data_IF_825834016631
#
_entry.id   IF_825834016631
#
_cell.length_a   1.000
_cell.length_b   1.000
_cell.length_c   1.000
_cell.angle_alpha   90.00
_cell.angle_beta   90.00
_cell.angle_gamma   90.00
#
_symmetry.space_group_name_H-M   'P 1'
#
loop_
_entity.id
_entity.type
_entity.pdbx_description
1 polymer ?
#
# COMPACT_ATOMS: atom_id res chain seq x y z
N UNK A 1 21.33 9.02 -7.70
CA UNK A 1 19.94 9.71 -6.30
C UNK A 1 20.40 8.48 -6.05
N UNK A 2 20.64 8.32 -4.79
CA UNK A 2 20.65 7.35 -3.72
C UNK A 2 19.64 6.15 -3.57
N UNK A 3 19.33 5.38 -3.80
CA UNK A 3 18.32 4.98 -4.22
C UNK A 3 17.71 3.55 -2.80
N UNK A 4 18.31 3.65 -1.93
CA UNK A 4 17.77 2.54 -1.71
C UNK A 4 17.55 3.62 0.17
N UNK A 5 17.27 4.65 0.47
CA UNK A 5 16.78 5.43 1.51
C UNK A 5 15.47 5.50 1.73
N UNK A 6 14.49 5.22 2.28
CA UNK A 6 13.22 5.79 2.15
C UNK A 6 13.32 7.38 2.59
N UNK A 7 11.72 7.71 2.06
CA UNK A 7 11.56 9.24 2.02
C UNK A 7 12.12 10.19 3.22
N UNK A 8 11.91 9.52 4.40
CA UNK A 8 12.62 10.03 5.56
C UNK A 8 14.27 9.88 5.51
N UNK A 9 15.03 9.12 4.94
CA UNK A 9 16.20 9.14 4.56
C UNK A 9 17.15 10.35 3.61
N UNK A 10 16.17 10.43 2.90
CA UNK A 10 15.83 11.30 1.70
C UNK A 10 15.91 13.25 2.35
N UNK A 11 15.12 12.99 3.70
CA UNK A 11 14.59 14.18 4.07
C UNK A 11 15.59 14.22 4.88
N UNK A 12 16.03 13.14 5.64
CA UNK A 12 17.32 13.79 6.65
C UNK A 12 18.99 14.31 5.78
N UNK A 13 18.97 13.94 4.93
CA UNK A 13 20.14 13.89 4.02
C UNK A 13 20.12 15.71 3.58
N UNK A 14 19.03 15.81 2.76
CA UNK A 14 19.33 17.03 2.40
C UNK A 14 18.44 18.60 3.08
N UNK A 15 17.62 18.19 4.50
CA UNK A 15 17.62 19.19 5.04
C UNK A 15 17.90 18.88 6.62
N UNK A 16 18.66 17.93 6.86
CA UNK A 16 19.70 17.76 8.59
C UNK A 16 20.75 18.46 8.35
N UNK A 17 21.00 19.88 7.57
CA UNK A 17 21.48 20.90 7.68
C UNK A 17 21.16 22.41 7.57
N UNK A 18 19.39 22.35 6.99
CA UNK A 18 19.50 23.35 6.55
C UNK A 18 18.04 23.11 7.99
N UNK A 19 17.67 22.64 8.72
CA UNK A 19 16.33 22.67 9.29
C UNK A 19 16.60 21.96 10.69
N UNK A 20 15.89 22.67 11.61
CA UNK A 20 16.17 22.40 12.97
C UNK A 20 15.63 20.53 13.62
N UNK A 21 16.42 20.52 13.72
CA UNK A 21 16.22 18.75 14.59
C UNK A 21 15.06 18.82 15.27
N UNK A 22 14.37 19.20 15.69
CA UNK A 22 12.88 19.85 16.07
C UNK A 22 11.90 19.30 15.48
N UNK A 23 11.95 19.68 13.95
CA UNK A 23 11.35 19.68 13.17
C UNK A 23 11.58 17.81 12.27
N UNK A 24 12.25 17.55 12.23
CA UNK A 24 13.36 16.41 12.01
C UNK A 24 12.41 15.25 12.88
N UNK A 25 12.43 15.49 14.24
CA UNK A 25 12.23 14.56 15.16
C UNK A 25 10.44 14.50 15.26
N UNK A 26 10.02 15.57 15.21
CA UNK A 26 8.80 15.67 15.08
C UNK A 26 8.24 15.14 13.89
N UNK A 27 8.40 14.89 13.21
CA UNK A 27 7.86 14.41 11.18
C UNK A 27 8.16 12.82 11.30
N UNK A 28 9.43 12.44 12.38
CA UNK A 28 9.56 10.79 12.27
C UNK A 28 8.43 10.73 13.68
N UNK A 29 8.48 11.26 15.03
CA UNK A 29 6.58 10.70 15.55
C UNK A 29 5.77 10.54 14.72
N UNK A 30 6.00 11.87 14.14
CA UNK A 30 4.08 11.80 13.00
C UNK A 30 4.20 10.39 12.44
N UNK A 31 5.33 9.90 11.46
CA UNK A 31 5.53 8.94 10.94
C UNK A 31 5.23 7.54 11.49
N UNK A 32 5.78 7.77 12.78
CA UNK A 32 5.71 6.63 13.63
C UNK A 32 4.10 6.30 14.19
N UNK A 33 3.41 7.46 14.97
CA UNK A 33 1.90 7.43 15.24
C UNK A 33 1.05 6.63 14.23
N UNK A 34 1.32 7.58 13.38
CA UNK A 34 0.57 7.32 11.81
C UNK A 34 1.02 5.63 11.12
N UNK A 35 2.01 5.04 11.60
CA UNK A 35 2.36 3.71 10.66
C UNK A 35 1.32 2.80 11.92
N UNK A 36 1.51 2.89 13.12
CA UNK A 36 1.25 2.46 14.37
C UNK A 36 -0.90 2.67 14.16
N UNK A 37 -1.13 3.70 13.88
CA UNK A 37 -2.62 3.87 13.86
C UNK A 37 -2.88 2.92 12.58
N UNK A 38 -2.34 3.51 11.76
CA UNK A 38 -2.81 2.43 10.05
C UNK A 38 -2.71 1.57 10.39
N UNK A 39 -1.98 0.64 10.52
CA UNK A 39 -1.38 -0.75 10.63
C UNK A 39 -2.56 -1.77 11.34
N UNK A 40 -3.73 -0.65 13.01
CA UNK A 40 -4.84 -1.49 13.15
C UNK A 40 -5.73 -1.00 12.37
N UNK A 41 -5.82 -0.01 11.79
CA UNK A 41 -7.04 0.24 10.90
C UNK A 41 -6.98 -0.95 9.72
N UNK A 42 -5.80 -1.46 9.05
CA UNK A 42 -5.94 -1.95 8.27
C UNK A 42 -5.90 -3.79 8.61
N UNK A 43 -5.59 -4.01 9.91
CA UNK A 43 -6.02 -5.27 10.05
C UNK A 43 -7.34 -5.34 10.46
N UNK A 44 -8.17 -4.91 11.05
CA UNK A 44 -9.72 -4.81 11.59
C UNK A 44 -10.01 -5.79 10.39
N UNK A 45 -10.43 -5.00 9.29
CA UNK A 45 -11.08 -5.94 7.97
C UNK A 45 -10.69 -7.16 8.10
N UNK A 46 -9.55 -7.30 8.08
CA UNK A 46 -8.55 -8.37 7.77
C UNK A 46 -8.75 -9.59 8.72
N UNK A 47 -8.90 -9.34 10.09
CA UNK A 47 -9.21 -10.03 11.27
C UNK A 47 -11.09 -10.41 11.07
N UNK A 48 -11.72 -9.45 10.71
CA UNK A 48 -13.31 -9.30 10.53
C UNK A 48 -13.48 -10.58 9.42
N UNK A 49 -12.61 -10.57 8.35
CA UNK A 49 -12.87 -11.73 7.30
C UNK A 49 -12.65 -12.83 7.94
N UNK A 50 -11.48 -12.88 8.53
CA UNK A 50 -10.70 -14.53 9.37
C UNK A 50 -11.91 -15.06 9.97
N UNK A 51 -12.20 -14.07 10.92
CA UNK A 51 -13.44 -14.14 11.67
C UNK A 51 -14.49 -14.95 11.59
N UNK A 52 -15.12 -14.40 9.91
CA UNK A 52 -16.27 -14.56 8.91
C UNK A 52 -15.88 -16.30 8.79
N UNK A 53 -14.91 -16.49 7.91
CA UNK A 53 -14.21 -17.34 7.26
C UNK A 53 -14.05 -18.63 8.45
N UNK A 54 -13.44 -18.23 9.32
CA UNK A 54 -13.66 -19.89 10.70
C UNK A 54 -15.06 -19.75 11.04
N UNK A 55 -15.91 -19.08 11.63
CA UNK A 55 -17.30 -19.19 11.67
C UNK A 55 -18.20 -19.63 10.94
N UNK A 56 -18.18 -19.88 9.35
CA UNK A 56 -18.46 -19.96 8.52
C UNK A 56 -18.33 -21.60 8.04
N UNK A 57 -16.66 -21.72 8.71
CA UNK A 57 -16.72 -23.58 8.39
C UNK A 57 -16.77 -23.93 9.40
N UNK A 58 -16.47 -23.47 11.21
CA UNK A 58 -16.73 -24.60 12.21
C UNK A 58 -18.15 -24.08 12.90
N UNK A 59 -19.11 -23.19 12.50
CA UNK A 59 -20.54 -22.69 12.75
C UNK A 59 -20.27 -22.92 14.31
N UNK A 60 -19.22 -22.65 14.82
CA UNK A 60 -19.31 -21.83 16.34
C UNK A 60 -18.93 -20.44 16.40
N UNK A 61 -19.33 -20.08 17.48
CA UNK A 61 -18.85 -18.53 17.66
C UNK A 61 -17.35 -18.16 17.99
N UNK A 62 -16.42 -17.81 17.64
CA UNK A 62 -14.76 -17.57 17.90
C UNK A 62 -14.75 -17.16 19.26
N UNK A 63 -13.80 -17.88 20.07
CA UNK A 63 -13.35 -18.05 20.98
C UNK A 63 -12.35 -16.87 21.33
N UNK A 64 -12.24 -16.11 22.23
CA UNK A 64 -11.55 -15.17 23.12
C UNK A 64 -9.52 -15.62 22.55
N UNK A 65 -9.61 -17.21 22.75
CA UNK A 65 -8.27 -17.46 22.41
C UNK A 65 -7.66 -17.38 21.04
N UNK A 66 -8.97 -17.58 20.28
CA UNK A 66 -8.82 -17.65 18.52
C UNK A 66 -8.31 -16.34 18.41
N UNK A 67 -8.95 -15.19 18.71
CA UNK A 67 -9.00 -13.70 18.51
C UNK A 67 -7.29 -13.24 19.16
N UNK A 68 -6.86 -13.88 20.17
CA UNK A 68 -5.65 -13.43 21.02
C UNK A 68 -4.55 -14.36 19.33
N UNK A 69 -4.64 -15.84 19.45
CA UNK A 69 -4.00 -16.40 18.61
C UNK A 69 -3.85 -15.38 17.59
N UNK A 70 -4.97 -14.86 16.53
CA UNK A 70 -4.92 -14.30 15.31
C UNK A 70 -4.41 -13.00 15.25
N UNK A 71 -3.65 -12.50 16.56
CA UNK A 71 -3.40 -10.73 16.50
C UNK A 71 -2.16 -11.07 16.34
N UNK A 72 -1.86 -12.08 17.67
CA UNK A 72 0.03 -12.01 17.95
C UNK A 72 0.37 -13.05 16.50
N UNK A 73 -0.40 -14.14 15.68
CA UNK A 73 0.16 -14.59 14.58
C UNK A 73 0.33 -13.53 13.12
N UNK A 74 -0.72 -12.93 13.45
CA UNK A 74 -0.39 -11.59 12.21
C UNK A 74 0.19 -10.62 12.30
N UNK A 75 1.02 -10.02 13.72
CA UNK A 75 1.91 -9.17 13.78
C UNK A 75 3.35 -10.37 13.75
N UNK A 76 3.43 -11.86 14.30
CA UNK A 76 4.61 -12.51 13.96
C UNK A 76 4.94 -12.69 12.69
N UNK A 77 3.85 -12.44 11.75
CA UNK A 77 3.78 -12.79 10.34
C UNK A 77 4.00 -11.67 9.60
N UNK A 78 3.83 -10.35 10.00
CA UNK A 78 4.18 -9.19 9.50
C UNK A 78 5.93 -8.95 9.68
N UNK A 79 6.80 -9.51 10.78
CA UNK A 79 7.72 -8.98 11.24
C UNK A 79 8.60 -9.71 10.68
N UNK A 80 8.33 -11.14 10.36
CA UNK A 80 8.91 -12.07 9.79
C UNK A 80 8.88 -11.60 8.34
N UNK A 81 7.53 -10.98 7.74
CA UNK A 81 7.49 -11.07 6.12
C UNK A 81 8.60 -9.63 6.18
N UNK A 82 8.72 -8.79 6.96
CA UNK A 82 9.53 -7.54 7.18
C UNK A 82 10.93 -7.94 7.20
N UNK A 83 11.19 -8.71 7.96
CA UNK A 83 12.65 -9.34 7.99
C UNK A 83 12.83 -10.40 6.50
N UNK A 84 12.53 -11.28 6.24
CA UNK A 84 12.64 -12.08 5.01
C UNK A 84 12.50 -11.19 3.79
N UNK A 85 12.04 -10.48 3.27
CA UNK A 85 11.47 -9.83 1.94
C UNK A 85 12.15 -8.13 2.14
N UNK A 86 13.20 -8.20 3.19
CA UNK A 86 13.71 -6.31 2.77
C UNK A 86 13.32 -5.42 1.39
N UNK A 87 12.67 -6.32 0.24
CA UNK A 87 12.09 -5.34 -1.13
C UNK A 87 10.83 -5.62 -0.89
N UNK A 88 10.16 -5.44 -0.29
CA UNK A 88 8.48 -5.39 -0.43
C UNK A 88 7.78 -3.57 -0.74
N UNK A 89 9.22 -3.01 -0.27
CA UNK A 89 9.63 -1.30 -0.21
C UNK A 89 9.31 -1.14 -1.92
N UNK A 90 10.50 -2.06 -2.44
CA UNK A 90 10.28 -1.92 -4.00
C UNK A 90 9.52 -2.00 -4.62
N UNK A 91 8.84 -3.52 -4.32
CA UNK A 91 7.35 -3.75 -4.92
C UNK A 91 5.96 -2.99 -4.61
N UNK A 92 6.21 -2.13 -3.70
CA UNK A 92 4.97 -1.43 -3.39
C UNK A 92 4.46 -0.33 -4.51
N UNK A 93 5.37 -0.39 -5.53
CA UNK A 93 5.39 1.22 -6.43
C UNK A 93 4.45 0.15 -7.33
N UNK A 94 4.97 -1.40 -7.40
CA UNK A 94 4.52 -2.01 -8.57
C UNK A 94 2.54 -2.74 -7.89
N UNK A 95 2.77 -3.31 -6.78
CA UNK A 95 0.76 -3.57 -6.26
C UNK A 95 0.46 -2.23 -6.20
N UNK A 96 1.01 -0.92 -6.35
CA UNK A 96 0.09 0.26 -6.15
C UNK A 96 -0.78 0.92 -7.26
N UNK A 97 0.53 0.29 -8.42
CA UNK A 97 0.25 0.23 -10.00
C UNK A 97 -0.91 -0.41 -10.15
N UNK A 98 -0.81 -1.89 -9.84
CA UNK A 98 -1.96 -2.92 -10.20
C UNK A 98 -3.52 -2.49 -9.72
N UNK A 99 -3.24 -1.82 -8.39
CA UNK A 99 -4.60 -1.44 -7.47
C UNK A 99 -5.29 -0.22 -8.29
N UNK A 100 -4.68 0.91 -8.21
CA UNK A 100 -4.47 1.93 -9.31
C UNK A 100 -6.29 1.83 -10.40
N UNK A 101 -6.29 0.74 -11.11
CA UNK A 101 -7.39 0.66 -12.09
C UNK A 101 -8.46 0.63 -11.33
N UNK A 102 -8.59 -0.50 -10.82
CA UNK A 102 -9.19 -1.18 -10.19
C UNK A 102 -10.15 -0.09 -8.58
N UNK A 103 -9.42 1.20 -8.63
CA UNK A 103 -9.60 2.23 -7.33
C UNK A 103 -10.32 3.32 -8.16
N UNK A 104 -9.70 3.48 -9.22
CA UNK A 104 -9.79 5.01 -10.11
C UNK A 104 -10.52 4.55 -11.35
N UNK A 105 -10.11 3.55 -12.19
CA UNK A 105 -10.91 3.40 -13.47
C UNK A 105 -12.33 2.92 -13.21
N UNK A 106 -12.35 1.76 -12.26
CA UNK A 106 -13.55 0.39 -12.06
C UNK A 106 -14.77 1.31 -11.24
N UNK A 107 -14.83 2.61 -10.83
CA UNK A 107 -15.95 3.13 -10.41
C UNK A 107 -16.65 3.97 -11.76
N UNK A 108 -14.90 4.90 -12.21
CA UNK A 108 -15.65 5.48 -13.51
C UNK A 108 -16.38 4.56 -14.50
N UNK A 109 -15.85 3.57 -14.69
CA UNK A 109 -16.31 2.80 -15.65
C UNK A 109 -17.28 1.84 -15.64
N UNK A 110 -17.81 1.49 -14.48
CA UNK A 110 -19.19 0.71 -13.67
C UNK A 110 -20.08 2.40 -13.56
N UNK A 111 -20.02 3.33 -13.37
CA UNK A 111 -20.95 4.61 -13.61
C UNK A 111 -21.14 4.81 -14.95
N UNK A 112 -20.61 4.88 -16.46
CA UNK A 112 -21.21 4.94 -17.01
C UNK A 112 -21.88 3.35 -17.75
N UNK A 113 -21.37 2.14 -17.49
CA UNK A 113 -22.24 0.78 -17.67
C UNK A 113 -23.38 0.53 -17.72
N UNK A 114 -23.70 1.35 -15.80
CA UNK A 114 -25.07 1.24 -15.16
C UNK A 114 -26.25 2.22 -15.79
N UNK A 115 -25.58 3.93 -15.84
CA UNK A 115 -26.31 4.84 -15.96
C UNK A 115 -26.42 5.66 -17.29
N UNK A 116 -25.81 4.79 -18.01
CA UNK A 116 -25.56 4.92 -19.58
C UNK A 116 -26.57 6.27 -20.24
N UNK A 117 -25.35 7.29 -19.46
CA UNK A 117 -25.73 8.32 -20.10
C UNK A 117 -25.55 8.82 -21.70
N UNK A 118 -26.35 10.23 -21.75
CA UNK A 118 -26.40 10.50 -23.44
C UNK A 118 -25.16 10.69 -23.65
N UNK A 119 -24.26 9.82 -25.19
CA UNK A 119 -23.32 10.54 -25.33
C UNK A 119 -22.92 11.89 -25.71
N UNK A 120 -21.64 11.95 -25.46
CA UNK A 120 -21.71 13.94 -25.07
C UNK A 120 -22.12 14.37 -23.95
N UNK A 121 -22.44 14.22 -22.96
CA UNK A 121 -22.74 14.56 -21.86
C UNK A 121 -21.42 15.02 -21.08
N UNK A 122 -21.36 16.71 -20.23
CA UNK A 122 -19.97 16.77 -19.87
C UNK A 122 -19.64 15.49 -18.12
N UNK A 123 -20.61 15.13 -18.40
CA UNK A 123 -20.20 14.20 -17.24
C UNK A 123 -19.85 12.64 -18.38
N UNK A 124 -20.22 12.53 -18.89
CA UNK A 124 -20.15 11.04 -19.70
C UNK A 124 -18.15 11.44 -20.30
N UNK A 125 -17.49 12.68 -20.58
CA UNK A 125 -16.51 13.12 -20.71
C UNK A 125 -15.71 13.04 -19.28
N UNK A 126 -15.99 13.39 -18.65
CA UNK A 126 -15.02 13.65 -17.37
C UNK A 126 -15.29 12.30 -16.97
N UNK A 127 -16.46 11.14 -16.60
CA UNK A 127 -15.81 9.87 -15.98
C UNK A 127 -15.13 9.18 -17.02
N UNK A 128 -15.19 9.58 -18.34
CA UNK A 128 -14.30 8.60 -19.49
C UNK A 128 -12.77 8.97 -19.20
N UNK A 129 -12.34 10.63 -19.24
CA UNK A 129 -11.34 11.14 -18.87
C UNK A 129 -10.72 10.42 -18.12
N UNK A 130 -10.98 10.88 -16.71
CA UNK A 130 -11.20 10.02 -15.28
C UNK A 130 -10.70 8.83 -15.42
N UNK A 131 -11.44 7.51 -16.39
CA UNK A 131 -11.44 5.80 -16.05
C UNK A 131 -10.18 5.82 -16.90
N UNK A 132 -10.01 7.07 -18.13
CA UNK A 132 -8.63 6.60 -19.05
C UNK A 132 -7.57 7.23 -18.47
N UNK A 133 -7.31 8.44 -17.73
CA UNK A 133 -6.29 9.04 -17.01
C UNK A 133 -5.47 7.94 -15.72
N UNK A 134 -6.52 7.03 -15.53
CA UNK A 134 -6.42 5.95 -14.11
C UNK A 134 -6.01 5.07 -14.63
N UNK A 135 -5.75 4.63 -16.05
CA UNK A 135 -5.68 3.97 -16.51
C UNK A 135 -4.14 3.64 -16.96
N UNK A 136 -3.60 5.09 -17.57
CA UNK A 136 -2.25 5.54 -18.14
C UNK A 136 -1.99 5.95 -17.31
N UNK A 137 -2.09 6.17 -15.69
CA UNK A 137 -1.30 6.27 -14.71
C UNK A 137 -0.73 4.98 -14.18
N UNK A 138 -1.87 4.13 -14.24
CA UNK A 138 -1.56 2.38 -13.66
C UNK A 138 0.07 1.93 -14.66
N UNK A 139 -0.37 2.34 -15.84
CA UNK A 139 0.49 1.63 -17.08
C UNK A 139 1.70 2.40 -16.45
N UNK A 140 1.97 3.80 -16.00
CA UNK A 140 3.16 4.73 -15.71
C UNK A 140 3.43 4.16 -14.82
N UNK A 141 2.75 3.94 -13.65
CA UNK A 141 3.52 3.31 -12.83
C UNK A 141 4.26 2.34 -12.30
N UNK A 142 3.62 1.06 -13.24
CA UNK A 142 4.13 -0.19 -13.32
C UNK A 142 5.30 -0.38 -13.96
N UNK A 143 5.63 0.46 -15.00
CA UNK A 143 6.67 0.96 -15.92
C UNK A 143 7.60 1.36 -15.03
N UNK A 144 7.58 2.48 -14.65
CA UNK A 144 8.33 3.34 -13.38
C UNK A 144 9.06 1.84 -12.72
N UNK A 145 8.06 1.01 -11.39
CA UNK A 145 8.46 0.03 -10.71
C UNK A 145 9.15 -0.87 -11.12
N UNK A 146 9.11 -1.67 -13.17
CA UNK A 146 9.90 -2.38 -13.49
C UNK A 146 11.02 -1.80 -13.62
N UNK A 147 11.35 -0.48 -14.15
CA UNK A 147 12.51 0.21 -14.16
C UNK A 147 13.32 0.33 -13.36
N UNK A 148 12.96 0.69 -11.69
CA UNK A 148 13.11 0.34 -10.84
C UNK A 148 14.08 -0.40 -10.25
N UNK A 149 13.16 -1.74 -10.30
CA UNK A 149 13.39 -3.11 -10.43
C UNK A 149 15.00 -3.65 -11.17
N UNK A 150 14.94 -3.01 -12.52
CA UNK A 150 15.81 -3.73 -13.39
C UNK A 150 17.01 -2.99 -13.02
N UNK A 151 17.11 -1.21 -12.71
CA UNK A 151 18.09 -0.49 -12.73
C UNK A 151 19.02 -0.66 -11.02
N UNK A 152 17.94 -1.34 -10.34
CA UNK A 152 18.68 -1.63 -9.09
C UNK A 152 19.58 -2.90 -9.62
N UNK A 153 19.20 -3.29 -10.15
CA UNK A 153 19.81 -4.54 -9.95
C UNK A 153 19.04 -5.99 -8.72
N UNK A 154 18.89 -7.10 -9.35
CA UNK A 154 18.36 -8.09 -8.36
C UNK A 154 19.47 -8.33 -7.83
N UNK A 155 20.06 -7.58 -6.61
CA UNK A 155 21.02 -8.50 -5.62
C UNK A 155 20.46 -9.21 -4.87
N UNK A 156 20.12 -10.27 -5.12
CA UNK A 156 19.05 -11.09 -4.25
C UNK A 156 20.17 -10.95 -2.49
N UNK A 157 20.11 -10.59 -1.62
CA UNK A 157 20.72 -10.67 -0.41
C UNK A 157 19.32 -10.84 0.33
N UNK A 158 19.59 -12.08 0.22
CA UNK A 158 18.40 -12.93 1.22
C UNK A 158 18.12 -12.90 2.70
N UNK A 159 19.13 -12.55 2.91
CA UNK A 159 19.67 -12.28 4.62
C UNK A 159 20.56 -11.05 5.12
N UNK A 160 20.46 -9.98 4.30
CA UNK A 160 21.19 -9.17 4.93
C UNK A 160 20.50 -7.56 4.86
N UNK A 161 20.23 -7.22 6.72
CA UNK A 161 19.24 -6.46 6.31
C UNK A 161 20.56 -5.10 6.73
N UNK A 162 20.40 -3.83 6.06
CA UNK A 162 21.17 -2.97 5.78
C UNK A 162 20.33 -1.83 6.52
#
# INVERSE_FOLDING_TARGET
>A
MPTNGGILSALDKYHGHDTSKVILGLTSLLVVINSLTSFQLYAMPVFDNLEFRYTSNQNRPCPWWVRMALRVFFGCLALFIAIAFPFLPSLAGLIGGIALPVTLAYPCLMWITIKKPEKYSAMWYLNWSLGSLGMILSILLVLGAIWTIVTQGIEIHFFKPQ
#
